data_IF_087196725941
#
_entry.id   IF_087196725941
#
_cell.length_a   1.000
_cell.length_b   1.000
_cell.length_c   1.000
_cell.angle_alpha   90.00
_cell.angle_beta   90.00
_cell.angle_gamma   90.00
#
_symmetry.space_group_name_H-M   'P 1'
#
loop_
_entity.id
_entity.type
_entity.pdbx_description
1 polymer ?
#
# COMPACT_ATOMS: atom_id res chain seq x y z
N UNK A 1 -23.48 7.29 27.43
CA UNK A 1 -22.32 7.03 27.73
C UNK A 1 -21.89 7.07 26.04
N UNK A 2 -21.04 8.38 25.51
CA UNK A 2 -20.25 8.68 24.42
C UNK A 2 -19.82 7.73 23.51
N UNK A 3 -20.74 7.48 22.14
CA UNK A 3 -19.63 6.19 21.16
C UNK A 3 -18.71 6.94 20.60
N UNK A 4 -17.72 6.20 20.36
CA UNK A 4 -16.37 6.83 19.78
C UNK A 4 -16.45 6.23 18.69
N UNK A 5 -16.01 6.16 17.81
CA UNK A 5 -15.62 6.15 16.06
C UNK A 5 -14.12 6.23 16.19
N UNK A 6 -13.36 5.09 15.57
CA UNK A 6 -11.94 4.85 14.97
C UNK A 6 -11.83 5.66 13.46
N UNK A 7 -11.54 6.65 13.03
CA UNK A 7 -11.24 6.77 11.61
C UNK A 7 -9.83 7.23 11.23
N UNK A 8 -8.95 6.75 9.93
CA UNK A 8 -8.10 6.72 9.58
C UNK A 8 -7.70 8.46 9.12
N UNK A 9 -7.06 9.27 9.45
CA UNK A 9 -6.57 10.77 8.92
C UNK A 9 -4.92 11.07 9.00
N UNK A 10 -4.94 11.94 8.92
CA UNK A 10 -3.29 12.42 8.34
C UNK A 10 -2.19 12.09 7.70
N UNK A 11 -3.30 11.68 6.34
CA UNK A 11 -2.58 10.74 5.20
C UNK A 11 -1.64 11.25 3.90
N UNK A 12 -1.40 12.69 4.34
CA UNK A 12 0.01 13.17 3.90
C UNK A 12 1.03 13.58 5.08
N UNK A 13 1.07 13.56 6.15
CA UNK A 13 1.96 13.54 7.05
C UNK A 13 2.11 12.18 8.08
N UNK A 14 1.20 11.62 9.16
CA UNK A 14 1.74 10.58 9.57
C UNK A 14 -0.07 9.35 9.85
N UNK A 15 0.27 8.75 8.54
CA UNK A 15 -1.61 7.85 8.70
C UNK A 15 -1.92 7.57 10.08
N UNK A 16 -2.64 7.72 11.13
CA UNK A 16 -3.59 6.91 12.19
C UNK A 16 -4.60 7.27 11.87
N UNK A 17 -5.13 6.40 13.11
CA UNK A 17 -6.30 6.23 13.39
C UNK A 17 -6.84 7.46 14.93
N UNK A 18 -7.89 7.91 14.17
CA UNK A 18 -8.51 9.84 15.63
C UNK A 18 -9.39 8.91 16.12
N UNK A 19 -10.10 8.63 17.14
CA UNK A 19 -10.97 8.61 17.77
C UNK A 19 -12.15 9.73 17.61
N UNK A 20 -13.14 9.96 17.44
CA UNK A 20 -14.30 10.89 17.24
C UNK A 20 -15.20 10.71 18.06
N UNK A 21 -15.55 11.38 19.29
CA UNK A 21 -16.64 11.24 20.17
C UNK A 21 -18.35 11.45 19.42
N UNK A 22 -18.73 10.71 19.62
CA UNK A 22 -20.62 10.76 18.75
C UNK A 22 -21.51 11.72 19.83
N UNK A 23 -22.34 12.64 19.30
CA UNK A 23 -23.73 12.67 20.39
C UNK A 23 -24.26 11.56 20.24
N UNK A 24 -24.53 11.00 21.73
CA UNK A 24 -26.03 9.78 22.45
C UNK A 24 -26.97 10.07 21.26
N UNK A 25 -27.57 10.87 20.62
CA UNK A 25 -28.59 11.07 19.83
C UNK A 25 -28.50 10.31 18.41
N UNK A 26 -27.48 10.10 17.98
CA UNK A 26 -27.32 10.05 16.86
C UNK A 26 -27.36 8.37 16.37
N UNK A 27 -27.99 7.59 15.08
CA UNK A 27 -27.63 6.55 14.37
C UNK A 27 -26.48 7.05 13.56
N UNK A 28 -25.42 5.75 13.70
CA UNK A 28 -24.20 6.14 13.22
C UNK A 28 -23.93 4.67 12.40
N UNK A 29 -23.75 4.60 11.19
CA UNK A 29 -23.53 3.39 10.73
C UNK A 29 -21.99 3.24 10.14
N UNK A 30 -21.37 2.38 10.13
CA UNK A 30 -19.84 2.41 9.55
C UNK A 30 -20.14 1.60 8.08
N UNK A 31 -19.74 1.61 6.81
CA UNK A 31 -19.68 1.16 5.71
C UNK A 31 -18.30 0.66 5.55
N UNK A 32 -17.85 -0.45 5.68
CA UNK A 32 -16.42 -0.82 5.35
C UNK A 32 -16.30 -1.23 3.90
N UNK A 33 -15.37 -1.02 2.69
CA UNK A 33 -14.86 -1.56 1.78
C UNK A 33 -14.72 -3.02 1.71
N UNK A 34 -14.78 -3.90 0.98
CA UNK A 34 -14.21 -4.57 0.57
C UNK A 34 -13.01 -5.59 1.20
N UNK A 35 -11.97 -4.54 1.36
CA UNK A 35 -10.61 -4.65 1.56
C UNK A 35 -10.30 -3.95 3.04
N UNK A 36 -11.09 -3.79 3.50
CA UNK A 36 -10.82 -2.75 4.68
C UNK A 36 -10.13 -3.99 6.04
N UNK A 37 -10.71 -5.23 6.08
CA UNK A 37 -9.89 -6.04 7.40
C UNK A 37 -9.02 -7.08 6.15
N UNK A 38 -8.62 -6.58 5.40
CA UNK A 38 -7.79 -7.77 4.52
C UNK A 38 -6.19 -7.33 5.13
N UNK A 39 -5.90 -8.65 6.02
CA UNK A 39 -4.74 -8.68 6.21
C UNK A 39 -3.59 -8.07 5.27
N UNK A 40 -2.46 -6.81 6.01
CA UNK A 40 -1.44 -6.43 4.95
C UNK A 40 -0.21 -7.45 4.52
N UNK A 41 -0.19 -6.77 3.15
CA UNK A 41 1.23 -7.49 2.52
C UNK A 41 2.21 -7.66 3.65
N UNK A 42 2.90 -8.68 3.84
CA UNK A 42 4.49 -9.22 4.50
C UNK A 42 5.73 -8.52 3.09
N UNK A 43 6.43 -8.52 3.90
CA UNK A 43 7.67 -8.79 2.92
C UNK A 43 7.59 -9.20 1.87
N UNK A 44 7.91 -10.19 2.29
CA UNK A 44 8.00 -12.01 1.58
C UNK A 44 7.22 -11.64 0.43
N UNK A 45 5.38 -11.64 0.72
CA UNK A 45 4.48 -11.19 0.10
C UNK A 45 4.86 -10.44 -1.09
N UNK A 46 5.21 -9.34 -0.71
CA UNK A 46 5.74 -8.23 -1.95
C UNK A 46 6.50 -8.78 -3.01
N UNK A 47 8.24 -9.57 -2.06
CA UNK A 47 8.73 -9.83 -2.68
C UNK A 47 8.61 -11.24 -3.78
N UNK A 48 7.33 -12.00 -3.56
CA UNK A 48 7.09 -13.18 -4.08
C UNK A 48 6.29 -12.47 -5.34
N UNK A 49 4.95 -11.50 -5.41
CA UNK A 49 4.50 -11.00 -6.05
C UNK A 49 6.00 -10.23 -7.56
N UNK A 50 6.76 -9.75 -7.14
CA UNK A 50 7.26 -8.90 -7.53
C UNK A 50 8.29 -9.86 -8.41
N UNK A 51 8.89 -11.01 -7.77
CA UNK A 51 9.72 -11.95 -8.85
C UNK A 51 8.94 -13.01 -9.47
N UNK A 52 7.69 -12.52 -9.22
CA UNK A 52 6.35 -14.04 -10.22
C UNK A 52 5.15 -13.31 -10.53
N UNK A 53 6.05 -12.29 -11.79
CA UNK A 53 4.56 -11.90 -12.26
C UNK A 53 3.63 -12.09 -13.04
N UNK A 54 2.18 -12.20 -12.88
CA UNK A 54 1.35 -12.72 -13.51
C UNK A 54 1.54 -11.58 -15.08
N UNK A 55 1.29 -12.84 -16.03
CA UNK A 55 1.30 -12.64 -17.75
C UNK A 55 2.39 -12.26 -18.43
N UNK A 56 3.22 -12.14 -17.78
CA UNK A 56 4.91 -11.36 -18.42
C UNK A 56 6.22 -12.52 -17.71
N UNK A 57 7.24 -12.00 -18.14
CA UNK A 57 8.40 -12.82 -18.04
C UNK A 57 8.94 -11.86 -16.22
N UNK A 58 9.44 -12.37 -15.42
CA UNK A 58 10.08 -11.70 -14.94
C UNK A 58 11.06 -9.99 -15.10
N UNK A 59 11.16 -8.94 -14.37
CA UNK A 59 11.67 -8.11 -15.17
C UNK A 59 13.08 -7.81 -14.94
N UNK A 60 13.70 -8.74 -13.92
CA UNK A 60 15.22 -9.55 -14.33
C UNK A 60 15.61 -9.69 -15.59
N UNK A 61 14.80 -10.56 -16.86
CA UNK A 61 14.56 -10.92 -17.77
C UNK A 61 14.55 -10.21 -18.74
N UNK A 62 13.57 -9.16 -18.97
CA UNK A 62 13.47 -8.12 -19.62
C UNK A 62 14.49 -7.25 -19.50
N UNK A 63 15.13 -6.58 -18.34
CA UNK A 63 16.09 -6.17 -18.27
C UNK A 63 17.85 -6.32 -18.42
N UNK A 64 17.42 -7.62 -18.98
CA UNK A 64 18.97 -8.41 -19.24
C UNK A 64 19.46 -7.58 -20.39
N UNK A 65 20.75 -7.36 -20.55
CA UNK A 65 21.52 -6.13 -21.17
C UNK A 65 20.93 -4.65 -21.61
N UNK A 66 20.42 -4.39 -20.63
CA UNK A 66 19.85 -2.76 -20.97
C UNK A 66 21.00 -2.22 -19.78
N UNK A 67 21.36 -1.18 -20.14
CA UNK A 67 22.34 -0.43 -19.60
C UNK A 67 21.63 1.04 -18.79
N UNK A 68 20.41 1.31 -18.92
CA UNK A 68 19.32 2.23 -18.35
C UNK A 68 17.88 1.43 -17.83
N UNK A 69 17.23 1.79 -16.88
CA UNK A 69 15.77 1.68 -16.65
C UNK A 69 15.28 2.58 -16.46
N UNK A 70 14.06 2.66 -16.49
CA UNK A 70 13.68 3.90 -15.85
C UNK A 70 12.16 3.49 -15.05
N UNK A 71 12.06 3.69 -13.70
CA UNK A 71 11.32 3.59 -12.53
C UNK A 71 10.40 4.63 -12.55
N UNK A 72 8.88 4.60 -12.40
CA UNK A 72 8.18 5.71 -12.60
C UNK A 72 7.85 5.50 -11.42
N UNK A 73 7.31 6.35 -10.38
CA UNK A 73 6.93 6.60 -9.35
C UNK A 73 5.06 7.29 -9.43
N UNK A 74 4.11 7.51 -8.91
CA UNK A 74 2.96 8.08 -8.50
C UNK A 74 3.65 9.48 -7.38
N UNK A 75 3.02 10.29 -7.57
CA UNK A 75 3.56 11.38 -6.77
C UNK A 75 2.62 11.14 -5.31
N UNK A 76 3.11 12.26 -4.18
CA UNK A 76 2.93 12.52 -2.90
C UNK A 76 1.13 12.31 -2.87
N UNK A 77 0.25 12.20 -3.85
CA UNK A 77 -1.36 12.37 -3.68
C UNK A 77 -1.80 11.15 -3.91
N UNK A 78 -0.89 10.04 -3.97
CA UNK A 78 -1.27 8.87 -4.33
C UNK A 78 -0.81 7.99 -2.76
N UNK A 79 -1.57 7.02 -2.04
CA UNK A 79 -1.24 6.67 -0.90
C UNK A 79 -0.33 5.11 -1.31
N UNK A 80 0.14 5.46 -1.89
CA UNK A 80 1.08 4.05 -2.78
C UNK A 80 2.37 3.76 -1.68
N UNK A 81 2.16 2.99 -1.04
CA UNK A 81 3.60 2.80 0.02
C UNK A 81 4.63 1.98 -0.91
N UNK A 82 5.60 3.37 -1.69
CA UNK A 82 6.69 2.91 -2.47
C UNK A 82 7.85 2.72 -1.85
N UNK A 83 8.23 2.94 -0.63
CA UNK A 83 9.28 2.49 0.21
C UNK A 83 9.11 1.21 0.89
N UNK A 84 8.05 0.48 0.79
CA UNK A 84 7.78 -0.53 1.08
C UNK A 84 7.64 -1.57 -0.28
N UNK A 85 7.75 -1.20 -1.50
CA UNK A 85 7.29 -1.90 -2.89
C UNK A 85 9.11 -1.86 -3.49
N UNK A 86 9.93 -0.90 -3.50
CA UNK A 86 10.72 0.00 -4.73
C UNK A 86 12.54 -1.24 -3.91
N UNK A 87 12.75 -1.59 -2.70
CA UNK A 87 13.39 -2.24 -2.30
C UNK A 87 13.42 -3.60 -3.09
N UNK A 88 12.41 -4.38 -3.37
CA UNK A 88 12.36 -5.48 -3.91
C UNK A 88 12.09 -5.54 -5.69
N UNK A 89 11.95 -4.22 -6.35
CA UNK A 89 11.90 -3.97 -7.60
C UNK A 89 12.97 -3.43 -7.79
N UNK A 90 14.42 -3.29 -7.16
CA UNK A 90 15.70 -2.72 -7.30
C UNK A 90 16.33 -4.39 -6.90
N UNK A 91 15.87 -5.13 -6.29
CA UNK A 91 16.52 -6.15 -6.04
C UNK A 91 16.76 -7.08 -7.34
N UNK A 92 15.14 -6.94 -7.94
CA UNK A 92 15.72 -7.98 -8.70
C UNK A 92 15.58 -7.67 -10.21
N UNK A 93 16.13 -5.87 -10.16
CA UNK A 93 16.83 -5.35 -11.29
C UNK A 93 18.43 -5.50 -11.25
N UNK A 94 18.77 -5.73 -9.73
CA UNK A 94 20.53 -6.09 -10.01
C UNK A 94 20.69 -7.66 -9.98
N UNK A 95 19.86 -8.45 -10.57
CA UNK A 95 20.06 -10.15 -10.65
C UNK A 95 20.44 -10.07 -12.48
#
# INVERSE_FOLDING_TARGET
MVSTIKLPQYVWYEPREVEFPLPDNWQVEVHNIAGYDRPTMTPDDIRAAISSPIGMPPIREIARGKNEVVILFDDMTRSTQVSKIVPFVLAELAE
#
